data_IF_478942756293
#
_entry.id   IF_478942756293
#
_cell.length_a   1.000
_cell.length_b   1.000
_cell.length_c   1.000
_cell.angle_alpha   90.00
_cell.angle_beta   90.00
_cell.angle_gamma   90.00
#
_symmetry.space_group_name_H-M   'P 1'
#
loop_
_entity.id
_entity.type
_entity.pdbx_description
1 polymer ?
#
# COMPACT_ATOMS: atom_id res chain seq x y z
N UNK A 1 -9.53 10.98 8.44
CA UNK A 1 -9.31 10.96 7.72
C UNK A 1 -7.98 10.71 6.67
N UNK A 2 -7.52 11.50 7.29
CA UNK A 2 -5.79 11.27 6.74
C UNK A 2 -4.49 10.99 7.70
N UNK A 3 -4.48 9.78 8.76
CA UNK A 3 -3.88 9.55 9.55
C UNK A 3 -2.06 10.39 9.52
N UNK A 4 -1.73 9.65 8.46
CA UNK A 4 -0.38 10.26 8.22
C UNK A 4 -0.10 10.86 7.11
N UNK A 5 0.92 12.13 7.03
CA UNK A 5 1.13 12.93 5.83
C UNK A 5 2.14 12.97 5.90
N UNK A 6 3.36 13.19 4.74
CA UNK A 6 4.43 13.43 4.30
C UNK A 6 4.96 14.01 2.94
N UNK A 7 5.85 15.30 3.04
CA UNK A 7 6.27 15.87 1.69
C UNK A 7 7.95 15.65 1.74
N UNK A 8 8.54 15.26 0.86
CA UNK A 8 9.99 15.45 0.51
C UNK A 8 10.40 16.22 -0.75
N UNK A 9 10.99 17.19 -1.52
CA UNK A 9 11.13 17.26 -2.23
C UNK A 9 10.15 17.49 -3.52
N UNK A 10 8.93 17.38 -2.97
CA UNK A 10 7.89 17.89 -4.74
C UNK A 10 7.07 16.22 -4.42
N UNK A 11 7.70 15.36 -3.64
CA UNK A 11 6.95 14.27 -3.67
C UNK A 11 5.83 14.17 -2.22
N UNK A 12 4.74 13.54 -2.26
CA UNK A 12 4.11 13.52 -1.41
C UNK A 12 3.64 12.29 -1.22
N UNK A 13 3.28 11.97 0.17
CA UNK A 13 3.08 10.30 0.85
C UNK A 13 1.58 10.48 1.68
N UNK A 14 0.36 9.93 1.76
CA UNK A 14 0.41 10.07 2.55
C UNK A 14 -0.48 8.56 3.00
N UNK A 15 -1.05 8.41 4.33
CA UNK A 15 -1.89 7.34 4.26
C UNK A 15 -3.36 7.92 5.53
N UNK A 16 -4.56 6.82 4.79
CA UNK A 16 -6.03 7.08 5.62
C UNK A 16 -5.82 6.30 6.83
N UNK A 17 -6.82 6.93 8.10
CA UNK A 17 -7.26 6.34 9.02
C UNK A 17 -8.90 5.88 8.74
N UNK A 18 -9.52 4.79 8.88
CA UNK A 18 -10.90 4.87 9.21
C UNK A 18 -12.18 5.74 9.08
N UNK A 19 -11.85 6.87 9.11
CA UNK A 19 -12.64 7.77 10.16
C UNK A 19 -13.30 9.22 8.89
N UNK A 20 -14.36 9.51 9.23
CA UNK A 20 -14.66 10.62 8.19
C UNK A 20 -15.15 10.22 7.06
N UNK A 21 -15.56 9.08 6.28
CA UNK A 21 -16.76 8.85 5.67
C UNK A 21 -18.14 8.86 5.60
N UNK A 22 -18.63 7.61 4.49
CA UNK A 22 -20.55 7.92 4.57
C UNK A 22 -20.61 6.20 4.30
N UNK A 23 -19.61 5.36 4.45
CA UNK A 23 -20.03 3.81 4.83
C UNK A 23 -20.63 3.63 5.97
N UNK A 24 -21.51 2.60 5.97
CA UNK A 24 -22.34 1.97 6.99
C UNK A 24 -21.85 0.81 7.50
N UNK A 25 -22.16 0.53 8.66
CA UNK A 25 -21.44 -1.04 8.85
C UNK A 25 -21.90 -2.25 8.26
N UNK A 26 -20.54 -3.36 7.81
CA UNK A 26 -19.13 -3.28 8.68
C UNK A 26 -18.21 -3.00 7.96
N UNK A 27 -18.51 -1.67 7.20
CA UNK A 27 -17.43 -0.80 6.42
C UNK A 27 -17.51 0.91 7.14
N UNK A 28 -17.66 1.08 8.34
CA UNK A 28 -17.84 2.36 8.95
C UNK A 28 -16.09 3.00 8.80
N UNK A 29 -16.12 3.73 8.80
CA UNK A 29 -16.72 5.14 7.73
C UNK A 29 -16.00 5.07 6.64
N UNK A 30 -14.86 5.13 6.77
CA UNK A 30 -13.97 6.06 5.31
C UNK A 30 -13.73 4.61 4.17
N UNK A 31 -14.64 3.61 4.13
CA UNK A 31 -14.15 2.19 3.17
C UNK A 31 -13.55 2.84 1.58
N UNK A 32 -12.70 2.71 1.04
CA UNK A 32 -12.09 3.01 0.14
C UNK A 32 -11.79 1.92 -1.08
N UNK A 33 -12.30 0.71 -0.75
CA UNK A 33 -11.95 -0.27 -1.64
C UNK A 33 -13.55 -0.67 -2.06
N UNK A 34 -13.90 -1.54 -3.61
CA UNK A 34 -14.98 -1.28 -4.34
C UNK A 34 -15.42 -2.97 -4.52
N UNK A 35 -14.52 -3.70 -3.81
CA UNK A 35 -14.51 -5.24 -4.24
C UNK A 35 -14.43 -6.03 -3.10
N UNK A 36 -14.99 -5.23 -1.61
CA UNK A 36 -15.17 -5.91 -0.51
C UNK A 36 -16.87 -6.03 -0.12
N UNK A 37 -17.62 -5.40 -0.59
CA UNK A 37 -18.89 -5.82 -0.53
C UNK A 37 -19.97 -4.57 0.30
N UNK A 38 -19.44 -3.37 -0.20
CA UNK A 38 -19.70 -2.40 0.37
C UNK A 38 -21.08 -1.54 -0.83
N UNK A 39 -21.58 -0.23 -0.71
CA UNK A 39 -22.04 0.51 -1.10
C UNK A 39 -21.18 0.89 -2.23
N UNK A 40 -21.48 0.96 -3.48
CA UNK A 40 -21.13 1.27 -4.25
C UNK A 40 -20.46 3.04 -4.71
N UNK A 41 -21.64 3.80 -4.07
CA UNK A 41 -22.01 5.11 -4.20
C UNK A 41 -21.25 5.55 -2.94
N UNK A 42 -21.32 4.22 -1.41
CA UNK A 42 -20.34 5.06 -0.65
C UNK A 42 -19.20 5.63 -0.89
N UNK A 43 -18.62 4.51 -1.16
CA UNK A 43 -17.22 3.93 -1.53
C UNK A 43 -16.43 5.28 -2.57
N UNK A 44 -17.84 5.36 -3.56
CA UNK A 44 -17.22 6.68 -4.33
C UNK A 44 -17.10 7.95 -3.96
N UNK A 45 -18.43 7.91 -3.13
CA UNK A 45 -18.13 9.29 -2.42
C UNK A 45 -16.85 9.44 -1.00
N UNK A 46 -16.45 8.17 -0.59
CA UNK A 46 -14.82 8.21 0.26
C UNK A 46 -13.63 8.46 -0.77
N UNK A 47 -14.07 8.37 -1.40
CA UNK A 47 -12.50 7.82 -2.73
C UNK A 47 -12.70 9.69 -2.94
N UNK A 48 -13.67 10.50 -3.03
CA UNK A 48 -13.72 11.70 -3.27
C UNK A 48 -13.38 12.34 -2.18
N UNK A 49 -13.86 12.39 -0.90
CA UNK A 49 -13.51 12.88 0.40
C UNK A 49 -12.03 13.28 0.62
N UNK A 50 -11.28 11.53 0.07
CA UNK A 50 -9.92 11.14 0.46
C UNK A 50 -9.20 12.22 -0.03
N UNK A 51 -9.38 12.32 -1.54
CA UNK A 51 -8.51 12.95 -2.42
C UNK A 51 -9.03 14.10 -2.25
N UNK A 52 -9.77 15.57 -2.02
CA UNK A 52 -10.18 16.12 -1.85
C UNK A 52 -9.51 16.62 -0.97
N UNK A 53 -9.64 15.94 0.81
CA UNK A 53 -8.63 16.05 1.52
C UNK A 53 -7.31 16.35 1.59
N UNK A 54 -6.92 15.88 0.80
CA UNK A 54 -5.17 15.80 0.07
C UNK A 54 -4.96 16.97 -1.00
N UNK A 55 -5.73 18.19 -1.22
CA UNK A 55 -5.74 18.62 -2.18
C UNK A 55 -5.19 17.72 -3.89
N UNK A 56 -5.89 16.83 -4.29
CA UNK A 56 -5.74 16.21 -5.18
C UNK A 56 -7.43 16.41 -5.97
N UNK A 57 -7.38 16.25 -7.22
CA UNK A 57 -8.53 16.54 -7.63
C UNK A 57 -8.92 14.81 -7.95
N UNK A 58 -10.40 14.52 -7.91
CA UNK A 58 -10.82 12.90 -7.68
C UNK A 58 -10.46 11.87 -8.59
N UNK A 59 -10.47 12.94 -10.14
CA UNK A 59 -10.36 12.29 -11.07
C UNK A 59 -8.93 12.32 -11.67
N UNK A 60 -8.05 12.69 -10.84
CA UNK A 60 -6.80 12.22 -10.90
C UNK A 60 -5.83 11.51 -9.91
N UNK A 61 -6.64 10.57 -9.85
CA UNK A 61 -6.27 9.81 -8.70
C UNK A 61 -6.98 7.75 -9.78
N UNK A 62 -5.81 7.19 -9.38
CA UNK A 62 -5.16 5.51 -9.85
C UNK A 62 -4.96 5.18 -9.34
N UNK A 63 -6.39 4.20 -9.44
CA UNK A 63 -6.35 2.77 -8.68
C UNK A 63 -6.09 1.41 -9.03
N UNK A 64 -5.44 0.53 -8.40
CA UNK A 64 -5.62 -0.75 -9.40
C UNK A 64 -6.39 -2.25 -8.79
N UNK A 65 -6.37 -3.00 -9.71
CA UNK A 65 -7.03 -4.27 -9.14
C UNK A 65 -6.66 -5.61 -8.41
N UNK A 66 -6.02 -5.26 -6.99
CA UNK A 66 -5.09 -5.76 -6.20
C UNK A 66 -5.22 -7.51 -6.30
N UNK A 67 -4.65 -8.35 -6.97
CA UNK A 67 -4.62 -10.00 -6.77
C UNK A 67 -3.65 -10.38 -5.58
N UNK A 68 -2.82 -10.00 -5.26
CA UNK A 68 -1.61 -10.28 -4.42
C UNK A 68 -0.77 -10.94 -5.31
N UNK A 69 -0.36 -10.62 -6.56
CA UNK A 69 0.55 -10.78 -7.31
C UNK A 69 2.16 -9.51 -7.08
N UNK A 70 3.03 -9.84 -8.26
CA UNK A 70 3.73 -9.20 -8.51
C UNK A 70 4.02 -7.93 -9.86
N UNK A 71 2.94 -8.20 -10.15
CA UNK A 71 2.71 -7.59 -11.71
C UNK A 71 2.57 -6.34 -11.68
N UNK A 72 3.11 -5.10 -12.68
CA UNK A 72 3.35 -3.49 -12.28
C UNK A 72 2.62 -2.95 -13.78
N UNK A 73 1.95 -2.03 -13.90
CA UNK A 73 1.17 -1.80 -15.15
C UNK A 73 2.09 0.28 -14.82
N UNK A 74 2.72 0.45 -15.79
CA UNK A 74 3.09 2.13 -16.48
C UNK A 74 1.30 2.41 -16.36
N UNK A 75 1.32 3.71 -15.74
CA UNK A 75 0.40 4.55 -16.04
C UNK A 75 0.69 6.00 -16.17
N UNK A 76 -0.37 6.43 -17.53
CA UNK A 76 0.00 7.90 -17.77
C UNK A 76 -1.53 8.51 -17.09
N UNK A 77 -2.48 8.01 -16.48
CA UNK A 77 -3.91 8.88 -15.94
C UNK A 77 -4.60 7.84 -15.56
N UNK A 78 -5.62 7.57 -14.79
CA UNK A 78 -7.03 7.15 -14.28
C UNK A 78 -7.34 6.25 -15.92
N UNK A 79 -8.08 5.09 -15.34
CA UNK A 79 -8.74 4.02 -16.44
C UNK A 79 -9.79 4.94 -16.67
N UNK A 80 -10.47 4.30 -18.03
CA UNK A 80 -11.67 4.77 -18.50
C UNK A 80 -12.86 4.42 -17.88
N UNK A 81 -12.59 3.01 -17.33
CA UNK A 81 -13.52 1.89 -16.33
C UNK A 81 -13.12 1.14 -15.61
N UNK A 82 -13.79 0.61 -14.47
CA UNK A 82 -13.46 -0.44 -13.74
C UNK A 82 -12.65 -1.73 -14.58
N UNK A 83 -13.77 -2.01 -15.08
CA UNK A 83 -13.46 -3.43 -16.44
C UNK A 83 -12.13 -3.03 -17.01
N UNK A 84 -11.31 -1.99 -17.44
CA UNK A 84 -10.00 -1.80 -17.96
C UNK A 84 -8.80 -1.69 -16.88
N UNK A 85 -8.69 -1.86 -15.84
CA UNK A 85 -8.17 -2.03 -14.63
C UNK A 85 -7.23 -3.44 -14.62
N UNK A 86 -6.08 -3.45 -15.51
CA UNK A 86 -5.44 -4.67 -15.53
C UNK A 86 -5.57 -5.33 -13.79
N UNK A 87 -4.64 -6.52 -13.74
CA UNK A 87 -5.07 -7.24 -12.38
C UNK A 87 -3.50 -7.23 -12.03
N UNK A 88 -3.06 -5.85 -11.35
CA UNK A 88 -1.69 -5.84 -10.49
C UNK A 88 -1.88 -5.18 -9.41
N UNK A 89 -0.64 -5.56 -8.93
CA UNK A 89 -0.19 -5.13 -7.25
C UNK A 89 0.45 -3.69 -7.25
N UNK A 90 1.31 -3.64 -8.13
CA UNK A 90 1.94 -2.53 -8.34
C UNK A 90 1.57 -1.29 -9.94
N UNK A 91 1.56 0.07 -9.43
CA UNK A 91 1.39 1.05 -10.10
C UNK A 91 2.43 2.17 -10.39
N UNK A 92 2.73 2.80 -11.75
CA UNK A 92 4.04 3.23 -11.58
C UNK A 92 3.86 4.27 -12.48
N UNK A 93 4.27 5.86 -12.56
CA UNK A 93 3.90 6.42 -12.99
C UNK A 93 5.37 8.11 -13.31
N UNK A 94 5.54 8.44 -14.60
CA UNK A 94 6.33 9.28 -14.97
C UNK A 94 5.49 11.00 -15.14
N UNK A 95 4.08 10.65 -14.61
CA UNK A 95 2.90 11.79 -14.48
C UNK A 95 3.09 12.55 -13.31
N UNK A 96 3.48 14.04 -13.45
CA UNK A 96 3.39 14.85 -12.37
C UNK A 96 1.96 15.09 -12.02
N UNK A 97 1.59 15.55 -11.18
CA UNK A 97 0.27 15.67 -10.48
C UNK A 97 -0.73 14.47 -10.72
N UNK A 98 -0.30 13.44 -10.85
CA UNK A 98 -1.20 11.98 -10.97
C UNK A 98 -1.14 11.19 -9.60
N UNK A 99 -2.20 10.92 -8.79
CA UNK A 99 -1.60 9.96 -7.90
C UNK A 99 -2.16 8.50 -7.93
N UNK A 100 -0.78 8.40 -7.52
CA UNK A 100 -1.08 6.42 -7.48
C UNK A 100 -1.84 6.09 -6.16
N UNK A 101 -2.65 5.41 -6.13
CA UNK A 101 -3.38 4.55 -4.49
C UNK A 101 -3.61 3.21 -4.83
N UNK A 102 -3.22 2.53 -3.08
CA UNK A 102 -2.73 1.48 -3.13
C UNK A 102 -4.07 1.08 -1.77
N UNK A 103 -4.74 0.26 -1.68
CA UNK A 103 -5.35 -0.66 -1.15
C UNK A 103 -5.11 -1.21 0.05
N UNK A 104 -5.52 -1.75 1.37
CA UNK A 104 -5.02 -2.17 2.59
C UNK A 104 -5.88 -2.37 3.79
N UNK A 105 -6.26 -3.76 4.06
CA UNK A 105 -6.44 -4.01 5.53
C UNK A 105 -5.50 -5.27 6.03
N UNK A 106 -4.25 -4.40 6.64
CA UNK A 106 -2.92 -5.81 6.93
C UNK A 106 -2.08 -6.16 6.09
N UNK A 107 -2.23 -6.06 4.67
CA UNK A 107 -1.06 -5.97 3.85
C UNK A 107 0.09 -4.47 4.05
N UNK A 108 1.01 -4.39 3.58
CA UNK A 108 1.92 -3.32 3.20
C UNK A 108 1.71 -2.41 2.63
N UNK A 109 1.31 -1.49 2.41
CA UNK A 109 1.08 -0.39 1.31
C UNK A 109 2.65 0.29 1.40
N UNK A 110 2.63 0.35 0.40
CA UNK A 110 4.75 0.45 -0.44
C UNK A 110 4.09 1.97 -1.23
N UNK A 111 4.84 3.13 -0.83
CA UNK A 111 4.55 4.52 -1.52
C UNK A 111 6.19 4.66 -1.44
N UNK A 112 6.40 4.74 -2.51
CA UNK A 112 7.68 5.18 -3.52
C UNK A 112 7.91 6.45 -4.55
N UNK A 113 8.81 7.04 -4.28
CA UNK A 113 9.09 8.25 -5.11
C UNK A 113 10.85 9.06 -5.75
N UNK A 114 10.91 8.82 -6.57
CA UNK A 114 11.98 10.06 -7.04
C UNK A 114 11.99 10.98 -7.60
N UNK A 115 12.21 11.90 -7.06
CA UNK A 115 11.31 13.41 -6.74
C UNK A 115 12.32 13.95 -8.17
N UNK A 116 13.64 13.63 -8.36
CA UNK A 116 14.66 14.32 -9.64
C UNK A 116 13.73 13.56 -10.95
N UNK A 117 13.79 12.52 -10.96
CA UNK A 117 13.45 11.75 -12.39
C UNK A 117 12.04 11.97 -12.49
N UNK A 118 11.11 12.67 -11.22
CA UNK A 118 9.68 12.70 -11.83
C UNK A 118 9.33 11.23 -11.60
N UNK A 119 9.40 10.11 -11.16
CA UNK A 119 8.87 9.07 -11.25
C UNK A 119 8.25 9.11 -9.54
N UNK A 120 6.90 8.30 -9.41
CA UNK A 120 6.42 7.59 -8.41
C UNK A 120 5.64 6.49 -8.61
N UNK A 121 5.41 5.38 -7.27
CA UNK A 121 5.04 4.55 -7.71
C UNK A 121 4.45 3.57 -6.17
N UNK A 122 2.92 3.31 -6.60
CA UNK A 122 2.77 2.58 -5.28
C UNK A 122 2.26 1.02 -5.46
N UNK A 123 2.74 0.12 -4.75
CA UNK A 123 2.55 -0.72 -4.35
C UNK A 123 1.91 -1.52 -2.98
N UNK A 124 0.98 -2.52 -3.66
CA UNK A 124 0.38 -3.40 -2.40
C UNK A 124 1.26 -4.70 -2.35
N UNK A 125 1.93 -5.17 -1.05
CA UNK A 125 2.28 -5.95 -0.63
C UNK A 125 1.91 -6.73 0.63
N UNK A 126 0.85 -7.74 0.18
CA UNK A 126 0.39 -8.61 0.84
C UNK A 126 1.67 -9.56 1.33
N UNK A 127 1.87 -10.68 2.13
CA UNK A 127 2.54 -11.94 2.05
C UNK A 127 2.76 -12.82 0.73
N UNK A 128 1.84 -12.67 0.23
CA UNK A 128 2.02 -13.80 -1.34
C UNK A 128 2.73 -12.80 -2.50
N UNK A 129 2.22 -11.54 -2.39
CA UNK A 129 3.09 -10.36 -3.30
C UNK A 129 4.64 -10.15 -2.89
N UNK A 130 4.85 -9.89 -1.50
CA UNK A 130 6.41 -10.14 -1.03
C UNK A 130 6.82 -10.62 -1.60
N UNK A 131 6.57 -12.57 -1.38
CA UNK A 131 6.85 -13.55 -1.83
C UNK A 131 7.61 -13.77 -3.31
N UNK A 132 6.12 -13.30 -3.55
CA UNK A 132 6.24 -13.00 -5.93
C UNK A 132 7.46 -11.61 -6.02
N UNK A 133 7.81 -11.00 -4.82
CA UNK A 133 8.60 -9.70 -5.31
C UNK A 133 7.73 -8.30 -6.21
N UNK A 134 6.61 -8.46 -5.35
CA UNK A 134 6.10 -7.21 -5.96
C UNK A 134 7.14 -5.63 -5.89
N UNK A 135 7.64 -5.48 -4.87
CA UNK A 135 9.03 -4.16 -4.40
C UNK A 135 9.84 -4.29 -5.22
N UNK A 136 10.42 -5.53 -5.31
CA UNK A 136 11.49 -5.20 -6.92
C UNK A 136 11.01 -5.21 -7.99
N UNK A 137 9.21 -5.49 -8.51
CA UNK A 137 9.01 -5.32 -9.43
C UNK A 137 9.11 -3.96 -9.80
N UNK A 138 8.16 -3.49 -8.72
CA UNK A 138 8.00 -1.41 -9.08
C UNK A 138 9.27 -1.42 -9.06
N UNK A 139 10.21 -1.50 -8.07
CA UNK A 139 11.63 -0.60 -8.59
C UNK A 139 11.90 -0.86 -9.86
N UNK A 140 12.33 -2.27 -10.07
CA UNK A 140 12.62 -2.16 -11.49
C UNK A 140 11.79 -0.99 -12.55
N UNK A 141 10.62 -1.30 -12.34
CA UNK A 141 9.90 -0.63 -13.29
C UNK A 141 10.36 0.52 -13.38
N UNK A 142 10.49 1.30 -12.03
CA UNK A 142 10.71 2.90 -11.97
C UNK A 142 11.99 2.98 -12.50
N UNK A 143 13.24 2.09 -12.01
CA UNK A 143 14.79 1.81 -12.90
C UNK A 143 15.01 2.19 -14.33
N UNK A 144 13.98 1.05 -14.90
CA UNK A 144 13.60 1.27 -16.45
C UNK A 144 13.09 2.64 -17.51
N UNK A 145 12.33 3.73 -16.05
CA UNK A 145 11.44 4.76 -16.48
C UNK A 145 12.58 5.89 -16.33
N UNK A 146 13.99 5.52 -15.18
CA UNK A 146 14.95 6.86 -15.40
C UNK A 146 15.65 6.82 -14.11
N UNK A 147 14.51 6.20 -13.06
CA UNK A 147 14.54 6.62 -11.47
C UNK A 147 16.08 5.78 -11.17
N UNK A 148 16.70 6.17 -9.95
CA UNK A 148 17.88 5.90 -9.10
C UNK A 148 17.47 5.59 -7.90
N UNK A 149 17.33 4.34 -7.51
CA UNK A 149 17.50 3.67 -6.44
C UNK A 149 17.69 4.50 -5.42
N UNK A 150 18.98 4.92 -5.28
CA UNK A 150 19.84 5.80 -4.21
C UNK A 150 18.78 7.10 -3.86
N UNK A 151 17.93 7.41 -4.48
CA UNK A 151 17.12 9.17 -4.85
C UNK A 151 16.11 8.50 -4.51
N UNK A 152 15.32 7.11 -4.36
CA UNK A 152 14.33 6.77 -4.16
C UNK A 152 14.01 7.15 -3.00
N UNK A 153 13.07 7.51 -2.41
CA UNK A 153 12.28 7.91 -0.96
C UNK A 153 11.19 6.96 -1.02
N UNK A 154 11.13 5.98 0.31
CA UNK A 154 9.90 4.75 0.44
C UNK A 154 9.41 4.91 1.69
N UNK A 155 8.22 4.86 1.73
CA UNK A 155 6.80 5.37 2.93
C UNK A 155 6.11 3.88 2.85
N UNK A 156 6.17 3.15 4.10
CA UNK A 156 4.90 2.29 4.25
C UNK A 156 4.30 2.57 5.22
N UNK A 157 2.81 2.29 5.24
CA UNK A 157 1.68 3.19 5.73
C UNK A 157 1.30 1.83 6.75
N UNK A 158 0.45 1.75 8.11
CA UNK A 158 -0.17 1.17 8.79
C UNK A 158 -0.46 -0.47 8.40
N UNK A 159 0.25 -1.40 8.98
CA UNK A 159 -0.06 -2.91 8.55
C UNK A 159 0.00 -3.78 9.61
N UNK A 160 -0.23 -5.06 9.54
CA UNK A 160 -0.53 -5.82 10.77
C UNK A 160 1.29 -6.07 11.02
N UNK A 161 1.78 -6.50 12.38
CA UNK A 161 2.83 -6.24 12.61
C UNK A 161 3.46 -7.77 12.74
N UNK A 162 4.52 -7.93 12.74
CA UNK A 162 5.51 -9.76 13.13
C UNK A 162 4.85 -9.92 14.21
N UNK A 163 4.74 -8.98 15.39
CA UNK A 163 4.31 -9.75 16.58
C UNK A 163 2.63 -9.94 16.98
N UNK A 164 1.70 -9.81 15.61
CA UNK A 164 0.57 -10.22 15.86
C UNK A 164 0.02 -10.85 14.38
N UNK A 165 1.08 -11.40 13.50
CA UNK A 165 0.58 -12.08 12.26
C UNK A 165 0.94 -13.25 12.51
N UNK A 166 -0.36 -14.14 12.75
CA UNK A 166 0.32 -15.46 12.94
C UNK A 166 0.20 -16.05 12.14
N UNK A 167 0.92 -17.28 11.99
CA UNK A 167 0.25 -18.38 10.74
C UNK A 167 0.93 -19.43 10.85
N UNK A 168 0.69 -20.64 10.34
CA UNK A 168 0.91 -21.94 11.01
C UNK A 168 2.71 -22.15 10.22
N UNK A 169 3.45 -22.63 10.82
CA UNK A 169 5.13 -23.08 11.17
C UNK A 169 5.27 -23.40 9.67
N UNK A 170 4.77 -24.16 8.87
CA UNK A 170 5.02 -24.37 7.67
C UNK A 170 4.85 -23.33 6.94
N UNK A 171 4.08 -22.22 6.79
CA UNK A 171 4.39 -20.74 5.84
C UNK A 171 5.10 -20.59 6.81
N UNK A 172 5.12 -20.10 8.20
CA UNK A 172 6.43 -19.00 8.35
C UNK A 172 7.93 -18.99 7.67
N UNK A 173 8.07 -20.83 7.94
CA UNK A 173 9.28 -21.53 7.21
C UNK A 173 8.93 -21.43 5.87
N UNK A 174 8.39 -21.20 5.08
CA UNK A 174 8.21 -20.94 3.40
C UNK A 174 8.59 -19.61 3.28
N UNK A 175 8.20 -18.64 4.08
CA UNK A 175 8.02 -17.46 3.75
C UNK A 175 9.36 -16.88 3.78
N UNK A 176 9.59 -17.02 5.05
CA UNK A 176 11.06 -17.15 5.86
C UNK A 176 12.58 -17.71 5.02
N UNK A 177 12.41 -19.07 4.17
CA UNK A 177 13.21 -19.43 3.43
C UNK A 177 13.55 -18.38 2.16
N UNK A 178 12.39 -17.50 1.61
CA UNK A 178 12.42 -16.61 0.49
C UNK A 178 12.92 -15.11 1.21
N UNK A 179 12.39 -14.84 2.01
CA UNK A 179 12.48 -13.17 2.33
C UNK A 179 12.73 -13.55 4.42
N UNK A 180 14.63 -13.59 4.53
CA UNK A 180 14.98 -14.34 6.02
C UNK A 180 14.15 -12.69 7.12
N UNK A 181 14.30 -12.03 6.52
CA UNK A 181 14.06 -10.95 7.30
C UNK A 181 12.17 -10.77 7.55
N UNK A 182 11.20 -11.86 7.04
CA UNK A 182 9.67 -12.01 7.39
C UNK A 182 10.12 -12.96 8.32
N UNK A 183 10.80 -13.35 9.17
CA UNK A 183 10.71 -14.64 9.86
C UNK A 183 9.92 -13.71 11.69
N UNK A 184 9.39 -14.04 12.12
CA UNK A 184 8.94 -13.50 13.35
C UNK A 184 8.24 -14.44 14.51
N UNK A 185 7.76 -14.02 15.59
CA UNK A 185 7.38 -14.67 16.34
C UNK A 185 5.87 -13.90 16.93
N UNK A 186 4.45 -14.14 17.18
CA UNK A 186 3.83 -13.41 18.24
C UNK A 186 4.15 -12.87 19.39
N UNK A 187 3.43 -11.99 19.87
CA UNK A 187 3.31 -11.70 21.39
C UNK A 187 3.26 -12.80 22.36
N UNK A 188 2.67 -13.96 21.83
CA UNK A 188 1.67 -15.29 22.47
C UNK A 188 2.60 -16.53 22.04
N UNK A 189 4.15 -16.09 21.41
CA UNK A 189 4.39 -17.56 21.66
C UNK A 189 4.37 -17.98 20.24
N UNK A 190 3.72 -18.00 19.01
CA UNK A 190 3.18 -18.99 18.15
C UNK A 190 4.06 -18.10 16.79
N UNK A 191 4.37 -19.21 16.29
CA UNK A 191 4.96 -18.45 14.52
C UNK A 191 4.13 -17.58 13.62
N UNK A 192 4.98 -16.93 13.33
CA UNK A 192 4.55 -15.11 12.32
C UNK A 192 5.39 -15.08 11.44
N UNK A 193 4.60 -14.19 10.56
CA UNK A 193 5.34 -13.51 9.68
C UNK A 193 5.83 -12.22 9.93
N UNK A 194 6.80 -10.98 9.64
CA UNK A 194 6.83 -9.84 9.58
C UNK A 194 6.84 -9.11 8.02
N UNK A 195 5.74 -9.22 7.41
CA UNK A 195 5.74 -8.53 5.85
C UNK A 195 6.50 -7.48 5.65
N UNK A 196 6.29 -6.26 6.73
CA UNK A 196 6.80 -5.38 6.36
C UNK A 196 8.25 -5.14 6.64
N UNK A 197 9.11 -6.37 7.94
CA UNK A 197 10.56 -6.28 7.35
C UNK A 197 10.95 -6.63 6.22
N UNK A 198 10.48 -8.05 6.19
CA UNK A 198 10.77 -8.73 4.65
C UNK A 198 10.76 -7.29 3.61
N UNK A 199 9.70 -6.87 3.11
CA UNK A 199 9.83 -5.43 2.21
C UNK A 199 10.90 -4.55 2.36
N UNK A 200 11.40 -4.07 4.01
CA UNK A 200 11.86 -3.34 4.41
C UNK A 200 13.56 -3.97 3.38
N UNK A 201 13.30 -5.05 4.23
CA UNK A 201 14.66 -5.66 3.83
C UNK A 201 14.71 -5.76 2.10
N UNK A 202 14.01 -5.83 1.60
CA UNK A 202 13.50 -5.98 0.07
C UNK A 202 14.59 -4.39 -0.40
N UNK A 203 13.78 -3.33 0.18
CA UNK A 203 14.15 -2.37 -0.47
C UNK A 203 15.35 -1.35 0.00
N UNK A 204 16.32 -2.35 1.02
CA UNK A 204 17.32 -1.53 1.72
C UNK A 204 18.31 -2.59 0.53
N UNK A 205 18.35 -4.16 -0.01
CA UNK A 205 19.09 -4.37 -0.62
C UNK A 205 19.11 -4.07 -2.38
N UNK A 206 18.00 -3.26 -2.44
CA UNK A 206 17.51 -3.23 -3.79
C UNK A 206 17.95 -0.86 -3.95
N UNK A 207 19.21 -0.46 -2.69
CA UNK A 207 19.80 0.29 -2.80
C UNK A 207 18.65 1.72 -2.40
N UNK A 208 17.44 1.53 -1.92
CA UNK A 208 16.90 2.29 -1.70
C UNK A 208 17.29 2.83 -0.11
N UNK A 209 18.20 3.95 0.37
CA UNK A 209 18.29 4.69 1.54
C UNK A 209 17.25 4.95 2.35
N UNK A 210 16.30 5.90 1.78
CA UNK A 210 15.35 6.96 1.98
C UNK A 210 14.20 5.74 2.78
N UNK A 211 13.84 5.03 3.53
CA UNK A 211 12.84 4.37 4.36
C UNK A 211 12.51 4.59 5.72
N UNK A 212 11.31 4.79 5.31
CA UNK A 212 10.64 5.13 6.90
C UNK A 212 9.07 3.90 7.06
N UNK A 213 9.01 3.52 8.05
CA UNK A 213 7.94 3.05 8.51
C UNK A 213 6.89 2.78 9.26
N UNK A 214 6.00 3.04 8.96
CA UNK A 214 5.06 3.39 9.85
C UNK A 214 4.84 2.54 11.26
N UNK A 215 4.82 3.00 12.77
CA UNK A 215 5.14 2.03 13.35
C UNK A 215 3.39 1.30 13.80
N UNK A 216 2.33 1.91 13.35
CA UNK A 216 1.40 1.54 13.30
C UNK A 216 0.77 -0.19 13.45
N UNK A 217 0.27 -0.72 14.25
CA UNK A 217 -0.46 -2.31 13.75
C UNK A 217 -1.30 -1.74 13.39
N UNK A 218 -2.12 -2.77 12.18
CA UNK A 218 -3.78 -2.23 12.18
C UNK A 218 -4.74 -3.16 12.63
N UNK A 219 -4.11 -4.30 13.26
CA UNK A 219 -4.85 -5.20 14.69
C UNK A 219 -5.15 -4.68 15.44
N UNK A 220 -4.22 -3.88 15.92
CA UNK A 220 -3.90 -3.52 17.38
C UNK A 220 -4.62 -2.12 17.38
N UNK A 221 -4.72 -1.55 16.17
CA UNK A 221 -4.97 0.36 15.84
C UNK A 221 -6.49 -0.25 15.89
N UNK A 222 -7.44 0.60 17.20
CA UNK A 222 -9.00 0.61 16.34
C UNK A 222 -9.39 1.54 15.39
N UNK A 223 -8.60 2.52 15.22
CA UNK A 223 -8.39 3.86 13.84
C UNK A 223 -8.67 3.09 12.51
N UNK A 224 -8.04 1.83 12.23
CA UNK A 224 -7.72 1.30 10.86
C UNK A 224 -8.45 0.08 11.02
N UNK A 225 -8.82 -0.23 9.55
CA UNK A 225 -9.50 -1.21 9.16
C UNK A 225 -8.40 -2.75 9.16
N UNK A 226 -8.72 -3.85 9.75
CA UNK A 226 -7.77 -5.01 9.82
C UNK A 226 -8.46 -5.99 9.33
N UNK A 227 -8.42 -6.86 8.26
CA UNK A 227 -9.27 -7.82 8.22
C UNK A 227 -9.07 -9.21 8.84
N UNK A 228 -7.75 -9.16 9.86
CA UNK A 228 -7.65 -10.34 10.83
C UNK A 228 -8.27 -9.98 11.78
N UNK A 229 -8.98 -9.15 12.39
CA UNK A 229 -9.82 -8.69 13.32
C UNK A 229 -10.46 -8.86 13.04
N UNK A 230 -11.75 -8.12 11.68
CA UNK A 230 -12.86 -8.17 11.58
C UNK A 230 -13.60 -8.56 10.57
N UNK A 231 -12.62 -9.55 9.63
CA UNK A 231 -12.72 -10.37 8.84
C UNK A 231 -13.65 -9.60 7.55
N UNK A 232 -15.31 -9.32 7.57
CA UNK A 232 -15.63 -8.35 6.62
C UNK A 232 -15.09 -6.96 7.35
N UNK A 233 -14.88 -6.01 6.38
CA UNK A 233 -14.36 -4.73 6.52
C UNK A 233 -13.59 -3.72 5.58
N UNK A 234 -13.74 -2.50 5.73
CA UNK A 234 -13.51 -1.78 4.84
C UNK A 234 -12.06 -1.87 4.87
N UNK A 235 -11.63 -0.92 3.34
CA UNK A 235 -10.14 -0.89 3.37
C UNK A 235 -9.73 0.93 3.52
N UNK A 236 -8.39 1.21 3.42
CA UNK A 236 -7.28 1.62 3.64
C UNK A 236 -6.95 2.22 2.74
N UNK A 237 -6.21 3.61 2.12
CA UNK A 237 -5.38 3.77 1.14
C UNK A 237 -4.33 4.08 1.82
N UNK A 238 -2.85 3.76 0.73
CA UNK A 238 -2.03 4.95 0.53
C UNK A 238 -1.41 5.63 -0.87
N UNK A 239 -1.64 7.31 -0.86
CA UNK A 239 -1.51 7.80 -1.78
C UNK A 239 0.31 8.56 -2.10
N UNK A 240 0.93 8.27 -3.22
CA UNK A 240 1.87 9.07 -3.61
C UNK A 240 1.36 9.64 -4.51
N UNK A 241 2.16 10.82 -4.91
CA UNK A 241 2.36 12.01 -5.62
C UNK A 241 3.25 13.00 -6.27
N UNK A 242 3.65 13.30 -7.00
CA UNK A 242 4.71 14.94 -7.70
C UNK A 242 3.61 15.69 -7.79
N UNK A 243 4.05 16.55 -7.07
CA UNK A 243 4.00 18.42 -8.03
C UNK A 243 4.25 18.65 -9.37
#
# INVERSE_FOLDING_TARGET
MIGQRESASGAHFAFTDRWGGVSAAPYEELNLGGAVGDDPDAVRTNRELAAKSLGVEPDRVVWMNQVHGADVSVVDGPWGSSSDIPSVDAIVTTRRGLALAVLTADCVPVLLADPVAGIAAAAHAGRPGMIAGVVPAALRAMTDLGAEPSRIIARTGPTVCGRCYEVPEAMRAEVSAVEPAAYAETSWGTPAVDVSAGVHAQLERLGVRDRERSPVCTLESRDHFSYRRDRTTGRLAGYVWLD
#
